data_IF_980071745644
#
_entry.id   IF_980071745644
#
_cell.length_a   1.000
_cell.length_b   1.000
_cell.length_c   1.000
_cell.angle_alpha   90.00
_cell.angle_beta   90.00
_cell.angle_gamma   90.00
#
_symmetry.space_group_name_H-M   'P 1'
#
loop_
_entity.id
_entity.type
_entity.pdbx_description
1 polymer ?
#
# COMPACT_ATOMS: atom_id res chain seq x y z
N UNK A 1 -1.20 10.47 -12.65
CA UNK A 1 -1.79 9.82 -11.30
C UNK A 1 -3.26 8.86 -11.98
N UNK A 2 -3.77 7.94 -11.15
CA UNK A 2 -4.80 7.07 -11.37
C UNK A 2 -5.46 7.01 -10.24
N UNK A 3 -6.75 7.18 -10.28
CA UNK A 3 -7.41 7.08 -8.79
C UNK A 3 -8.41 5.62 -8.79
N UNK A 4 -7.96 5.13 -7.53
CA UNK A 4 -8.44 3.59 -7.06
C UNK A 4 -9.64 4.15 -5.91
N UNK A 5 -9.62 5.10 -5.39
CA UNK A 5 -10.65 5.90 -3.92
C UNK A 5 -12.21 4.46 -4.18
N UNK A 6 -11.55 3.80 -2.94
CA UNK A 6 -12.58 3.37 -2.58
C UNK A 6 -12.80 1.56 -3.59
N UNK A 7 -11.90 1.46 -4.44
CA UNK A 7 -12.19 0.59 -5.11
C UNK A 7 -11.88 -0.92 -4.01
N UNK A 8 -12.42 -2.09 -4.39
CA UNK A 8 -12.12 -3.30 -4.23
C UNK A 8 -11.17 -3.91 -5.07
N UNK A 9 -9.73 -4.36 -5.13
CA UNK A 9 -9.12 -5.15 -5.20
C UNK A 9 -8.12 -6.33 -4.17
N UNK A 10 -8.95 -6.90 -3.42
CA UNK A 10 -9.06 -7.84 -2.19
C UNK A 10 -7.98 -9.23 -3.31
N UNK A 11 -7.14 -9.67 -2.41
CA UNK A 11 -6.48 -10.77 -3.43
C UNK A 11 -5.82 -10.38 -4.52
N UNK A 12 -5.97 -9.22 -5.19
CA UNK A 12 -5.29 -8.59 -6.31
C UNK A 12 -3.99 -8.88 -6.59
N UNK A 13 -3.44 -9.11 -7.42
CA UNK A 13 -2.05 -9.44 -8.21
C UNK A 13 -1.61 -8.69 -8.54
N UNK A 14 -1.01 -7.74 -7.83
CA UNK A 14 -0.32 -6.02 -8.07
C UNK A 14 1.25 -5.94 -8.25
N UNK A 15 1.79 -7.51 -8.33
CA UNK A 15 3.26 -8.05 -8.45
C UNK A 15 3.71 -6.78 -8.81
N UNK A 16 5.17 -5.60 -8.75
CA UNK A 16 5.73 -5.25 -9.80
C UNK A 16 5.06 -4.10 -10.07
N UNK A 17 3.64 -4.02 -10.01
CA UNK A 17 3.28 -2.96 -10.21
C UNK A 17 3.42 -1.10 -9.99
N UNK A 18 3.32 -0.29 -11.41
CA UNK A 18 3.93 0.69 -11.45
C UNK A 18 2.21 1.59 -10.54
N UNK A 19 2.37 1.83 -9.48
CA UNK A 19 1.35 2.61 -8.99
C UNK A 19 1.70 4.36 -8.25
N UNK A 20 2.97 4.52 -8.67
CA UNK A 20 4.09 5.75 -8.21
C UNK A 20 2.84 7.05 -8.35
N UNK A 21 2.38 7.65 -7.26
CA UNK A 21 1.66 8.76 -7.35
C UNK A 21 -0.17 8.21 -7.33
N UNK A 22 -0.31 6.70 -7.48
CA UNK A 22 -1.85 6.51 -7.19
C UNK A 22 -2.62 6.70 -6.14
N UNK A 23 -3.33 7.49 -6.34
CA UNK A 23 -4.72 7.50 -4.87
C UNK A 23 -5.48 6.09 -4.79
N UNK A 24 -4.96 5.54 -3.62
CA UNK A 24 -5.40 4.31 -2.94
C UNK A 24 -6.45 4.30 -2.05
N UNK A 25 -6.79 5.64 -1.29
CA UNK A 25 -7.62 6.06 -0.43
C UNK A 25 -8.69 4.99 -0.46
N UNK A 26 -9.13 4.84 1.25
CA UNK A 26 -10.18 3.78 1.49
C UNK A 26 -10.04 2.87 0.13
N UNK A 27 -8.88 2.44 -0.21
CA UNK A 27 -9.05 1.04 -0.88
C UNK A 27 -8.84 -0.14 0.08
N UNK A 28 -9.69 -0.99 -0.47
CA UNK A 28 -9.37 -2.51 -0.09
C UNK A 28 -8.55 -3.92 -0.58
N UNK A 29 -6.78 -3.89 0.26
CA UNK A 29 -5.99 -4.71 -0.47
C UNK A 29 -5.94 -5.67 0.42
N UNK A 30 -6.75 -6.03 0.94
CA UNK A 30 -6.57 -7.32 1.94
C UNK A 30 -5.83 -8.43 1.30
N UNK A 31 -5.06 -8.55 1.82
CA UNK A 31 -4.49 -10.04 1.11
C UNK A 31 -4.46 -10.25 -0.12
N UNK A 32 -3.83 -8.99 -1.17
CA UNK A 32 -3.33 -8.13 -2.04
C UNK A 32 -1.92 -8.63 -2.02
N UNK A 33 -1.16 -8.98 -3.27
CA UNK A 33 0.00 -9.21 -3.77
C UNK A 33 0.69 -7.53 -3.92
N UNK A 34 1.53 -7.26 -3.40
CA UNK A 34 1.80 -5.90 -3.93
C UNK A 34 3.24 -6.02 -3.57
N UNK A 35 4.46 -7.42 -4.07
CA UNK A 35 5.68 -7.79 -3.69
C UNK A 35 5.97 -6.81 -4.83
N UNK A 36 7.56 -6.35 -4.83
CA UNK A 36 8.13 -5.35 -5.50
C UNK A 36 7.24 -4.11 -6.24
N UNK A 37 6.13 -3.89 -5.73
CA UNK A 37 5.41 -2.98 -6.40
C UNK A 37 6.12 -1.51 -6.34
N UNK A 38 6.08 -1.10 -7.04
CA UNK A 38 6.54 1.04 -7.09
C UNK A 38 5.26 1.73 -6.62
N UNK A 39 5.16 2.38 -5.68
CA UNK A 39 4.38 3.17 -4.96
C UNK A 39 4.68 4.06 -4.00
N UNK A 40 5.54 4.85 -4.81
CA UNK A 40 6.33 6.09 -4.11
C UNK A 40 5.29 7.39 -4.45
N UNK A 41 5.22 7.98 -3.61
CA UNK A 41 3.99 9.22 -3.07
C UNK A 41 2.67 9.14 -3.31
N UNK A 42 2.42 7.10 -3.55
CA UNK A 42 1.16 7.05 -3.59
C UNK A 42 0.34 6.97 -2.24
N UNK A 43 -0.72 7.54 -2.49
CA UNK A 43 -1.71 7.84 -1.25
C UNK A 43 -2.58 6.71 -1.12
N UNK A 44 -2.13 6.24 0.38
CA UNK A 44 -2.99 4.50 0.69
C UNK A 44 -3.53 5.13 2.43
N UNK A 45 -4.17 6.25 2.66
CA UNK A 45 -4.95 7.00 3.64
C UNK A 45 -5.84 5.90 4.12
N UNK A 46 -5.95 5.54 5.31
CA UNK A 46 -7.54 4.79 5.21
C UNK A 46 -7.10 3.32 4.89
N UNK A 47 -6.32 3.06 3.80
CA UNK A 47 -6.74 1.60 2.98
C UNK A 47 -6.66 0.43 3.90
N UNK A 48 -7.33 -0.61 3.49
CA UNK A 48 -7.17 -1.70 4.04
C UNK A 48 -6.17 -2.67 3.14
N UNK A 49 -4.69 -3.06 4.21
CA UNK A 49 -3.57 -3.69 3.33
C UNK A 49 -3.51 -5.12 4.53
N UNK A 50 -4.55 -5.30 4.99
CA UNK A 50 -4.70 -6.82 6.31
C UNK A 50 -4.09 -7.81 5.67
N UNK A 51 -3.43 -8.57 5.96
CA UNK A 51 -2.07 -9.96 5.25
C UNK A 51 -1.93 -9.33 3.62
N UNK A 52 -2.12 -8.58 3.46
CA UNK A 52 -0.47 -7.67 1.71
C UNK A 52 0.40 -8.27 1.92
N UNK A 53 0.72 -9.02 0.60
CA UNK A 53 2.35 -9.04 0.82
C UNK A 53 2.92 -7.62 0.08
N UNK A 54 3.55 -6.85 0.98
CA UNK A 54 4.55 -5.61 0.09
C UNK A 54 6.33 -5.94 0.40
N UNK A 55 6.68 -7.12 -0.07
CA UNK A 55 7.68 -7.72 0.36
C UNK A 55 8.49 -7.05 -0.99
N UNK A 56 9.79 -6.16 -0.32
CA UNK A 56 10.22 -5.75 -1.33
C UNK A 56 9.81 -4.15 -2.57
N UNK A 57 8.42 -3.83 -1.85
CA UNK A 57 7.83 -2.70 -2.55
C UNK A 57 8.61 -1.54 -2.05
N UNK A 58 8.31 -0.20 -2.62
CA UNK A 58 8.80 1.00 -2.97
C UNK A 58 7.64 1.79 -2.17
N UNK A 59 7.37 2.29 -1.32
CA UNK A 59 7.30 3.48 -1.02
C UNK A 59 7.52 4.45 -0.06
N UNK A 60 9.03 5.17 -0.69
CA UNK A 60 9.41 6.71 -0.54
C UNK A 60 8.42 7.38 -0.93
N UNK A 61 8.29 8.31 0.43
CA UNK A 61 7.28 9.55 0.34
C UNK A 61 5.72 9.05 0.17
N UNK A 62 5.25 7.19 0.55
CA UNK A 62 3.87 7.41 0.75
C UNK A 62 3.22 7.32 1.81
N UNK A 63 2.22 8.05 2.12
CA UNK A 63 0.51 8.24 2.78
C UNK A 63 0.22 7.21 3.04
N UNK A 64 0.41 6.57 4.54
CA UNK A 64 -0.32 5.72 5.02
C UNK A 64 -1.13 5.65 6.02
N UNK A 65 -1.48 7.04 6.27
CA UNK A 65 -1.98 7.76 7.49
C UNK A 65 -2.96 6.57 7.75
N UNK A 66 -3.32 6.56 8.80
CA UNK A 66 -4.55 5.31 9.59
C UNK A 66 -4.95 4.07 8.17
N UNK A 67 -3.66 3.49 7.42
CA UNK A 67 -3.50 2.47 7.20
C UNK A 67 -4.14 1.28 7.76
N UNK A 68 -4.20 0.56 7.55
CA UNK A 68 -4.51 -1.17 8.31
C UNK A 68 -3.24 -2.60 7.91
N UNK A 69 -2.50 -2.29 8.89
CA UNK A 69 -1.10 -3.33 7.88
C UNK A 69 -1.39 -4.57 9.14
N UNK A 70 -2.07 -5.27 9.15
CA UNK A 70 -2.08 -6.50 10.68
C UNK A 70 -1.99 -7.44 9.53
N UNK A 71 -0.66 -8.21 9.58
CA UNK A 71 -0.33 -9.47 8.96
C UNK A 71 0.04 -9.36 7.62
N UNK A 72 0.75 -7.86 7.44
CA UNK A 72 0.92 -7.69 6.23
C UNK A 72 2.16 -7.89 5.95
N UNK A 73 3.25 -8.29 4.67
CA UNK A 73 4.39 -9.03 4.82
C UNK A 73 5.03 -7.39 4.48
N UNK A 74 6.01 -6.71 5.31
CA UNK A 74 7.01 -5.61 4.69
C UNK A 74 8.57 -5.65 4.80
N UNK A 75 8.52 -7.23 4.53
CA UNK A 75 10.23 -7.69 4.36
C UNK A 75 10.92 -6.92 3.18
N UNK A 76 12.21 -5.82 3.30
CA UNK A 76 12.54 -5.24 2.52
C UNK A 76 11.96 -4.00 2.02
N UNK A 77 10.84 -3.75 2.02
CA UNK A 77 10.11 -2.91 1.90
C UNK A 77 10.73 -1.19 2.30
N UNK A 78 11.16 -0.35 0.79
CA UNK A 78 11.16 0.92 1.28
C UNK A 78 10.46 1.93 2.09
N UNK A 79 10.51 2.25 3.29
CA UNK A 79 9.65 3.53 3.39
C UNK A 79 10.04 4.68 4.02
N UNK A 80 11.45 4.80 3.22
CA UNK A 80 12.08 5.99 3.78
C UNK A 80 10.98 7.54 3.22
N UNK A 81 10.87 8.05 4.41
CA UNK A 81 10.10 9.46 3.67
C UNK A 81 8.60 9.15 4.14
N UNK A 82 7.65 7.62 4.38
CA UNK A 82 6.47 7.14 4.67
C UNK A 82 5.98 8.02 5.43
N UNK A 83 4.65 8.56 5.78
CA UNK A 83 3.86 8.91 6.62
C UNK A 83 3.52 8.05 7.15
N UNK A 84 3.20 7.75 8.31
CA UNK A 84 2.23 6.53 8.75
C UNK A 84 2.10 6.72 10.30
N UNK A 85 1.96 7.94 10.27
CA UNK A 85 0.74 8.41 11.42
C UNK A 85 -1.07 7.31 11.34
N UNK A 86 -0.83 7.07 12.78
CA UNK A 86 -2.41 6.29 12.93
C UNK A 86 -2.16 5.11 12.51
N UNK A 87 -1.06 4.45 11.61
CA UNK A 87 -1.32 3.14 10.99
C UNK A 87 -1.38 2.14 12.18
N UNK A 88 -2.42 1.38 12.32
CA UNK A 88 -2.97 0.19 13.21
C UNK A 88 -2.47 -0.93 12.47
N UNK A 89 -1.40 -1.84 13.43
CA UNK A 89 -0.73 -3.45 13.40
C UNK A 89 -1.68 -4.67 13.80
#
# INVERSE_FOLDING_TARGET
DVDFTGAKLTCADLRGADLRGAVLVNVSLKGANLSGACLRSADLSDADLRGADLSGADLDGARLEKAKLRGADLAGTNLRGAHMEGVVR
#
